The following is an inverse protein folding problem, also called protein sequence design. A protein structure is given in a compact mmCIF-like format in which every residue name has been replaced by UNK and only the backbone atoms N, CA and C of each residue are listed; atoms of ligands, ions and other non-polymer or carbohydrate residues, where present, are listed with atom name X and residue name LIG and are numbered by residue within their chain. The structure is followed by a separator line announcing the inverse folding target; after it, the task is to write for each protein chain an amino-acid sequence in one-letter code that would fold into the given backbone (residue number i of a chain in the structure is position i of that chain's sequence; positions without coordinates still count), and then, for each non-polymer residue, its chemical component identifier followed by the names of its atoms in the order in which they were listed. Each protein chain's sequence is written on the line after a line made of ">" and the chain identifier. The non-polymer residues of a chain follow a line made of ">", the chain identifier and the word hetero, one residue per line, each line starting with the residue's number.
data_IF_141372526148
#
_entry.id   IF_141372526148
#
_cell.length_a   1.000
_cell.length_b   1.000
_cell.length_c   1.000
_cell.angle_alpha   90.00
_cell.angle_beta   90.00
_cell.angle_gamma   90.00
#
_symmetry.space_group_name_H-M   'P 1'
#
loop_
_entity.id
_entity.type
_entity.pdbx_description
1 polymer ?
#
# COMPACT_ATOMS: atom_id res chain seq x y z
N UNK A 1 -33.79 -46.71 35.55
CA UNK A 1 -32.53 -46.67 35.22
C UNK A 1 -33.01 -46.06 34.03
N UNK A 2 -32.66 -45.19 33.16
CA UNK A 2 -33.19 -45.06 31.75
C UNK A 2 -32.55 -45.49 30.86
N UNK A 3 -32.86 -46.70 29.63
CA UNK A 3 -32.52 -47.29 28.39
C UNK A 3 -31.39 -46.81 28.03
N UNK A 4 -30.78 -45.18 27.82
CA UNK A 4 -29.81 -44.53 27.10
C UNK A 4 -28.80 -45.09 28.30
N UNK A 5 -28.86 -45.09 29.20
CA UNK A 5 -28.00 -45.67 30.10
C UNK A 5 -27.55 -47.17 29.98
N UNK A 6 -28.13 -48.02 29.85
CA UNK A 6 -27.52 -49.47 29.47
C UNK A 6 -27.11 -49.45 28.31
N UNK A 7 -27.27 -48.49 27.15
CA UNK A 7 -26.56 -48.67 25.61
C UNK A 7 -25.39 -48.37 26.14
N UNK A 8 -25.35 -47.13 26.95
CA UNK A 8 -23.92 -46.45 27.29
C UNK A 8 -23.03 -47.16 27.51
N UNK A 9 -23.30 -48.18 28.45
CA UNK A 9 -22.52 -49.04 28.97
C UNK A 9 -22.20 -50.08 28.03
N UNK A 10 -22.99 -50.48 27.31
CA UNK A 10 -22.71 -51.81 26.26
C UNK A 10 -21.81 -51.58 25.01
N UNK A 11 -21.28 -50.11 24.83
CA UNK A 11 -20.74 -49.81 24.18
C UNK A 11 -19.64 -48.94 24.32
N UNK A 12 -19.11 -49.10 25.73
CA UNK A 12 -18.21 -48.76 26.32
C UNK A 12 -17.07 -47.69 26.60
N UNK A 13 -18.34 -46.73 27.11
CA UNK A 13 -18.16 -45.50 27.25
C UNK A 13 -17.71 -45.91 28.52
N UNK A 14 -16.50 -44.82 28.78
CA UNK A 14 -15.79 -44.54 30.74
C UNK A 14 -16.30 -43.17 30.77
N UNK A 15 -17.33 -42.33 31.70
CA UNK A 15 -17.14 -41.53 32.20
C UNK A 15 -16.14 -40.53 32.58
N UNK A 16 -15.59 -39.34 32.16
CA UNK A 16 -14.70 -38.94 32.98
C UNK A 16 -13.88 -37.62 31.92
N UNK A 17 -14.62 -36.86 30.54
CA UNK A 17 -13.81 -36.32 29.61
C UNK A 17 -14.62 -35.17 29.51
N UNK A 18 -14.69 -33.55 29.78
CA UNK A 18 -15.28 -32.71 29.44
C UNK A 18 -16.61 -32.11 29.37
N UNK A 19 -16.92 -30.80 29.75
CA UNK A 19 -16.60 -29.45 29.35
C UNK A 19 -17.61 -28.88 30.16
N UNK A 20 -17.27 -27.40 30.76
CA UNK A 20 -18.32 -26.13 31.06
C UNK A 20 -17.63 -25.63 32.41
N UNK A 21 -17.52 -24.32 31.50
CA UNK A 21 -17.76 -22.82 31.99
C UNK A 21 -17.71 -22.18 33.54
N UNK A 22 -16.66 -21.15 33.47
CA UNK A 22 -17.25 -19.82 33.74
C UNK A 22 -17.27 -18.85 35.08
N UNK A 23 -16.61 -17.78 35.68
CA UNK A 23 -16.97 -16.66 35.69
C UNK A 23 -15.89 -16.30 37.39
N UNK A 24 -15.33 -15.34 37.62
CA UNK A 24 -15.10 -13.80 37.19
C UNK A 24 -14.50 -12.75 37.87
N UNK A 25 -13.84 -12.29 37.75
CA UNK A 25 -13.02 -11.21 38.63
C UNK A 25 -12.91 -10.65 39.94
N UNK A 26 -11.67 -10.62 40.51
CA UNK A 26 -10.86 -9.01 41.30
C UNK A 26 -9.75 -8.55 41.21
N UNK A 27 -9.70 -7.60 41.22
CA UNK A 27 -8.68 -6.22 41.50
C UNK A 27 -7.41 -6.85 41.90
N UNK A 28 -6.55 -5.78 40.80
CA UNK A 28 -5.32 -5.47 40.70
C UNK A 28 -4.42 -4.26 42.09
N UNK A 29 -3.07 -5.47 42.17
CA UNK A 29 -2.23 -3.56 41.92
C UNK A 29 -0.74 -4.58 41.15
N UNK A 30 -0.28 -3.44 40.52
CA UNK A 30 0.84 -3.79 39.64
C UNK A 30 1.88 -2.94 40.88
N UNK A 31 3.40 -2.75 41.24
CA UNK A 31 3.84 -2.90 39.63
C UNK A 31 5.06 -3.65 39.80
N UNK A 32 6.00 -4.37 38.62
CA UNK A 32 7.27 -4.46 38.28
C UNK A 32 8.22 -4.99 38.87
N UNK A 33 8.61 -6.24 38.42
CA UNK A 33 9.35 -6.76 37.03
C UNK A 33 9.36 -8.40 36.44
N UNK A 34 8.89 -7.79 35.48
CA UNK A 34 8.82 -8.94 34.13
C UNK A 34 10.02 -9.42 34.33
N UNK A 35 10.65 -10.48 34.83
CA UNK A 35 11.63 -11.40 34.49
C UNK A 35 11.40 -11.96 32.86
N UNK A 36 12.66 -12.40 32.60
CA UNK A 36 12.33 -12.84 31.16
C UNK A 36 11.10 -14.82 31.27
N UNK A 37 10.18 -14.24 30.55
CA UNK A 37 9.23 -15.75 30.24
C UNK A 37 10.47 -16.20 29.11
N UNK A 38 10.59 -18.10 30.39
CA UNK A 38 11.57 -19.05 30.02
C UNK A 38 10.47 -19.30 28.83
N UNK A 39 10.53 -19.46 26.95
CA UNK A 39 9.80 -20.65 26.13
C UNK A 39 9.70 -21.93 26.37
N UNK A 40 9.17 -22.45 26.31
CA UNK A 40 9.10 -24.04 26.21
C UNK A 40 10.07 -24.82 25.14
N UNK A 41 11.07 -25.40 25.95
CA UNK A 41 12.17 -25.82 24.63
C UNK A 41 10.97 -27.03 24.08
N UNK A 42 11.31 -27.08 22.88
CA UNK A 42 10.66 -28.08 21.75
C UNK A 42 11.26 -29.18 21.59
N UNK A 43 10.83 -29.91 21.56
CA UNK A 43 10.89 -31.54 21.27
C UNK A 43 12.10 -31.65 21.05
N UNK A 44 12.82 -31.02 19.82
CA UNK A 44 14.10 -31.16 18.75
C UNK A 44 14.97 -30.79 20.28
N UNK A 45 14.76 -29.91 20.90
CA UNK A 45 15.77 -29.03 21.76
C UNK A 45 15.86 -30.21 23.18
N UNK A 46 14.69 -30.39 23.32
CA UNK A 46 15.11 -31.51 24.65
C UNK A 46 15.96 -32.83 24.11
N UNK A 47 15.31 -33.24 22.97
CA UNK A 47 16.35 -34.58 22.10
C UNK A 47 17.56 -34.12 22.14
N UNK A 48 18.23 -33.26 22.07
CA UNK A 48 19.57 -32.31 21.76
C UNK A 48 20.32 -32.44 22.97
N UNK A 49 19.65 -31.95 23.88
CA UNK A 49 19.91 -31.92 25.69
C UNK A 49 20.05 -33.25 25.85
N UNK A 50 19.56 -34.51 25.64
CA UNK A 50 19.33 -35.60 26.23
C UNK A 50 20.69 -36.26 25.76
N UNK A 51 20.91 -35.94 24.34
CA UNK A 51 22.50 -36.01 23.58
C UNK A 51 23.84 -35.64 24.03
N UNK A 52 23.62 -34.30 25.03
CA UNK A 52 24.36 -33.72 25.70
C UNK A 52 25.07 -32.40 24.61
N UNK A 53 24.68 -31.57 24.06
CA UNK A 53 24.51 -30.48 23.21
C UNK A 53 24.34 -29.71 24.37
N UNK A 54 25.27 -28.46 24.36
CA UNK A 54 25.28 -27.26 25.00
C UNK A 54 24.97 -26.17 25.09
N UNK A 55 23.58 -25.04 25.06
CA UNK A 55 23.87 -23.71 24.58
C UNK A 55 24.43 -23.22 24.11
N UNK A 56 24.49 -22.69 23.23
CA UNK A 56 25.78 -21.55 22.69
C UNK A 56 27.24 -22.50 21.97
N UNK A 57 26.94 -23.71 22.28
CA UNK A 57 28.09 -24.48 21.65
C UNK A 57 28.05 -25.23 20.37
N UNK A 58 28.89 -25.07 19.49
CA UNK A 58 28.60 -26.04 18.17
C UNK A 58 28.74 -27.71 18.15
N UNK A 59 28.20 -28.67 17.27
CA UNK A 59 27.73 -29.84 17.40
C UNK A 59 29.54 -30.41 16.99
N UNK A 60 29.85 -31.75 17.54
CA UNK A 60 31.18 -32.14 16.91
C UNK A 60 32.14 -32.51 18.26
N UNK A 61 33.12 -33.10 17.66
CA UNK A 61 33.77 -33.85 19.01
C UNK A 61 34.94 -32.67 19.78
N UNK A 62 34.47 -31.35 19.14
CA UNK A 62 35.60 -30.70 19.66
C UNK A 62 34.26 -29.14 19.95
N UNK A 63 32.91 -29.44 19.62
CA UNK A 63 32.32 -28.55 19.59
C UNK A 63 32.58 -27.52 18.59
N UNK A 64 33.31 -27.82 17.49
CA UNK A 64 33.88 -27.14 16.34
C UNK A 64 32.60 -26.30 15.33
N UNK A 65 31.25 -27.28 15.13
CA UNK A 65 30.70 -26.90 14.56
C UNK A 65 29.93 -25.29 14.50
N UNK A 66 29.23 -24.82 13.49
CA UNK A 66 28.22 -23.73 13.47
C UNK A 66 27.41 -23.96 14.72
N UNK A 67 27.22 -22.72 15.34
CA UNK A 67 26.11 -22.60 16.63
C UNK A 67 24.92 -21.99 15.84
N UNK A 68 24.65 -21.15 14.71
CA UNK A 68 24.38 -20.86 13.79
C UNK A 68 23.88 -21.18 12.43
N UNK A 69 22.46 -21.19 11.84
CA UNK A 69 22.57 -21.64 10.96
C UNK A 69 23.26 -20.74 10.01
N UNK A 70 24.02 -21.58 8.52
CA UNK A 70 24.19 -20.60 7.43
C UNK A 70 23.39 -19.82 6.76
N UNK A 71 23.55 -18.47 6.89
CA UNK A 71 22.55 -17.48 6.31
C UNK A 71 22.50 -18.50 4.87
N UNK A 72 21.39 -18.11 4.16
CA UNK A 72 21.11 -18.28 3.08
C UNK A 72 21.86 -17.62 1.88
N UNK A 73 22.36 -17.46 0.83
CA UNK A 73 22.65 -16.12 -0.07
C UNK A 73 21.00 -15.67 -0.31
N UNK A 74 21.25 -14.15 -0.11
CA UNK A 74 20.09 -13.44 -0.58
C UNK A 74 19.89 -12.68 -1.80
N UNK A 75 20.87 -13.57 -2.81
CA UNK A 75 20.28 -13.63 -4.14
C UNK A 75 18.92 -14.18 -5.03
N UNK A 76 18.27 -13.00 -4.83
CA UNK A 76 17.13 -13.49 -5.38
C UNK A 76 16.88 -12.92 -7.01
N UNK A 77 16.42 -13.60 -7.82
CA UNK A 77 16.56 -13.80 -9.87
C UNK A 77 17.93 -14.23 -10.13
N UNK A 78 17.59 -13.85 -11.22
CA UNK A 78 18.77 -14.22 -12.32
C UNK A 78 20.10 -12.96 -12.81
N UNK A 79 20.49 -12.63 -11.42
CA UNK A 79 21.27 -11.78 -11.70
C UNK A 79 22.92 -12.09 -11.93
N UNK A 80 23.36 -11.95 -12.31
CA UNK A 80 25.00 -12.25 -12.52
C UNK A 80 25.84 -12.17 -11.52
N UNK A 81 26.54 -13.27 -11.27
CA UNK A 81 27.45 -13.17 -9.72
C UNK A 81 28.26 -11.86 -9.64
N UNK A 82 28.55 -11.13 -9.24
CA UNK A 82 29.26 -9.79 -8.87
C UNK A 82 29.06 -8.28 -9.18
N UNK A 83 27.32 -8.12 -9.48
CA UNK A 83 26.72 -7.60 -9.85
C UNK A 83 26.65 -6.59 -8.35
N UNK A 84 27.34 -5.34 -8.34
CA UNK A 84 27.00 -4.41 -7.82
C UNK A 84 26.03 -3.90 -7.29
N UNK A 85 25.16 -4.79 -6.02
CA UNK A 85 24.36 -4.52 -5.62
C UNK A 85 23.94 -3.15 -4.27
N UNK A 86 25.14 -2.65 -4.39
CA UNK A 86 25.69 -1.77 -2.98
C UNK A 86 25.02 -0.34 -3.21
N UNK A 87 24.82 -0.19 -4.55
CA UNK A 87 24.02 1.20 -4.57
C UNK A 87 22.76 1.07 -4.64
N UNK A 88 22.36 -0.15 -4.26
CA UNK A 88 20.53 -0.59 -4.20
C UNK A 88 20.08 -0.90 -3.00
N UNK A 89 21.46 -1.42 -1.79
CA UNK A 89 21.38 -2.15 -0.71
C UNK A 89 20.98 -0.77 -0.14
N UNK A 90 21.48 -0.07 -0.14
CA UNK A 90 21.21 1.53 0.40
C UNK A 90 19.92 1.43 0.68
N UNK A 91 18.84 1.45 0.13
CA UNK A 91 17.35 1.78 0.26
C UNK A 91 17.19 0.30 1.09
N UNK A 92 17.50 -0.05 2.38
CA UNK A 92 17.14 -1.20 3.09
C UNK A 92 15.95 -2.04 2.34
N UNK A 93 15.93 -2.71 1.77
CA UNK A 93 15.26 -3.88 1.89
C UNK A 93 15.04 -4.26 3.32
N UNK A 94 14.19 -3.90 4.03
CA UNK A 94 14.35 -4.07 5.20
C UNK A 94 12.47 -5.16 4.92
N UNK A 95 13.44 -6.74 4.79
CA UNK A 95 12.75 -7.66 4.25
C UNK A 95 11.82 -8.03 5.38
N UNK A 96 11.49 -7.45 6.54
CA UNK A 96 10.38 -7.34 7.73
C UNK A 96 9.29 -7.02 6.90
N UNK A 97 9.36 -5.21 5.76
CA UNK A 97 8.25 -4.79 5.80
C UNK A 97 7.15 -5.56 4.64
N UNK A 98 6.18 -6.12 5.42
CA UNK A 98 5.13 -7.17 5.23
C UNK A 98 4.20 -6.34 4.42
N UNK A 99 3.75 -6.51 3.30
CA UNK A 99 2.63 -5.55 2.57
C UNK A 99 1.52 -6.01 3.68
N UNK A 100 0.88 -4.82 4.19
CA UNK A 100 -0.31 -5.41 4.79
C UNK A 100 -1.49 -4.61 4.09
N UNK A 101 -2.73 -5.65 3.64
CA UNK A 101 -3.79 -5.35 2.24
C UNK A 101 -4.66 -4.53 2.77
N UNK A 102 -4.77 -4.53 4.02
CA UNK A 102 -5.87 -4.01 4.70
C UNK A 102 -5.78 -2.89 5.06
N UNK A 103 -4.60 -2.08 4.49
CA UNK A 103 -4.67 -0.73 4.31
C UNK A 103 -4.80 -0.12 3.09
N UNK A 104 -4.90 -1.01 2.58
CA UNK A 104 -5.16 -0.75 0.72
C UNK A 104 -6.68 -0.42 0.91
N UNK A 105 -6.91 0.85 0.65
CA UNK A 105 -8.48 0.75 -0.07
C UNK A 105 -9.32 0.68 -1.01
N UNK A 106 -9.66 -0.05 -1.94
CA UNK A 106 -10.38 0.26 -3.18
C UNK A 106 -11.38 0.56 -3.01
N UNK A 107 -11.59 1.74 -3.06
CA UNK A 107 -12.86 2.66 -3.62
C UNK A 107 -13.14 2.61 -4.93
N UNK A 108 -14.56 2.29 -5.52
CA UNK A 108 -14.88 1.75 -6.53
C UNK A 108 -15.77 3.17 -7.40
N UNK A 109 -16.42 4.10 -6.52
CA UNK A 109 -16.68 5.47 -6.60
C UNK A 109 -15.83 6.62 -6.35
N UNK A 110 -15.91 7.37 -7.57
CA UNK A 110 -14.86 8.15 -7.63
C UNK A 110 -15.74 9.76 -7.36
N UNK A 111 -15.53 10.61 -6.40
CA UNK A 111 -15.99 11.44 -6.09
C UNK A 111 -15.56 12.64 -7.31
N UNK A 112 -16.35 13.49 -7.85
CA UNK A 112 -15.96 15.20 -8.59
C UNK A 112 -16.47 16.01 -7.47
N UNK A 113 -15.11 16.73 -7.43
CA UNK A 113 -14.92 18.46 -7.02
C UNK A 113 -14.82 19.13 -8.00
N UNK A 114 -15.61 19.82 -8.40
CA UNK A 114 -16.03 21.06 -9.34
C UNK A 114 -15.08 22.13 -8.59
N UNK A 115 -14.46 23.36 -9.62
CA UNK A 115 -13.80 24.72 -9.07
C UNK A 115 -15.27 25.40 -9.00
N UNK A 116 -15.10 26.27 -8.03
CA UNK A 116 -15.87 27.11 -7.79
C UNK A 116 -16.49 28.35 -8.90
N UNK A 117 -17.93 28.47 -9.36
CA UNK A 117 -18.11 29.26 -10.17
C UNK A 117 -17.31 30.59 -10.42
N UNK A 118 -16.93 30.83 -11.26
CA UNK A 118 -16.36 32.49 -11.15
C UNK A 118 -17.23 33.10 -11.45
N UNK A 119 -17.50 34.05 -10.99
CA UNK A 119 -18.71 35.56 -11.27
C UNK A 119 -18.29 36.23 -12.92
N UNK A 120 -19.16 37.09 -13.42
CA UNK A 120 -18.88 37.11 -15.20
C UNK A 120 -18.17 38.47 -14.82
N UNK A 121 -18.08 39.13 -13.48
CA UNK A 121 -17.49 40.19 -13.12
C UNK A 121 -16.08 40.24 -12.86
N UNK A 122 -15.66 39.03 -12.43
CA UNK A 122 -14.66 38.65 -12.23
C UNK A 122 -13.74 38.42 -13.01
N UNK A 123 -14.80 37.55 -14.52
CA UNK A 123 -13.57 37.21 -16.08
C UNK A 123 -13.56 38.52 -16.67
N UNK A 124 -14.45 39.69 -16.26
CA UNK A 124 -14.39 40.89 -17.48
C UNK A 124 -12.89 42.15 -16.65
N UNK A 125 -13.12 41.74 -14.79
CA UNK A 125 -12.16 42.27 -14.42
C UNK A 125 -10.72 41.77 -15.07
N UNK A 126 -11.03 40.48 -15.02
CA UNK A 126 -9.05 39.48 -15.31
C UNK A 126 -8.85 40.42 -16.99
N UNK A 127 -9.82 39.91 -17.76
CA UNK A 127 -9.88 40.33 -19.41
C UNK A 127 -8.76 42.00 -19.05
N UNK A 128 -9.56 42.94 -18.53
CA UNK A 128 -9.64 44.80 -18.49
C UNK A 128 -7.52 44.46 -17.73
N UNK A 129 -7.47 43.95 -16.75
CA UNK A 129 -6.21 43.86 -15.76
C UNK A 129 -5.45 42.99 -17.02
N UNK A 130 -5.35 41.98 -17.76
CA UNK A 130 -4.79 41.74 -19.05
C UNK A 130 -4.12 42.51 -20.01
N UNK A 131 -5.39 43.20 -20.41
CA UNK A 131 -5.31 44.20 -21.74
C UNK A 131 -3.96 45.57 -21.48
N UNK A 132 -4.80 45.37 -19.45
CA UNK A 132 -3.44 46.29 -19.38
C UNK A 132 -1.95 46.41 -18.98
N UNK A 133 -1.92 44.95 -19.13
CA UNK A 133 -0.48 44.48 -18.30
C UNK A 133 0.01 43.60 -18.85
N UNK A 134 1.84 43.64 -18.62
CA UNK A 134 2.72 42.56 -19.57
C UNK A 134 2.40 41.62 -18.85
N UNK A 135 1.37 40.88 -18.82
CA UNK A 135 1.10 39.41 -18.31
C UNK A 135 2.17 38.39 -18.79
N UNK A 136 3.25 38.68 -19.93
CA UNK A 136 4.03 37.98 -20.49
C UNK A 136 5.29 38.28 -20.12
N UNK A 137 5.72 37.81 -18.85
CA UNK A 137 7.39 37.86 -17.93
C UNK A 137 8.40 37.43 -19.00
N UNK A 138 9.35 37.21 -19.80
CA UNK A 138 10.52 36.93 -20.22
C UNK A 138 11.36 36.85 -19.54
N UNK A 139 11.77 35.36 -19.09
CA UNK A 139 12.73 35.23 -17.81
C UNK A 139 13.86 34.16 -18.40
N UNK A 140 14.95 33.89 -17.74
CA UNK A 140 15.79 32.77 -17.70
C UNK A 140 15.28 31.89 -17.94
N UNK A 141 15.87 30.61 -18.97
CA UNK A 141 15.25 29.18 -18.72
C UNK A 141 15.53 28.37 -17.46
N UNK A 142 14.39 28.06 -16.91
CA UNK A 142 14.61 27.60 -15.44
C UNK A 142 14.61 26.08 -15.89
N UNK A 143 15.16 25.43 -15.42
CA UNK A 143 15.32 23.52 -15.69
C UNK A 143 15.50 22.55 -14.35
N UNK A 144 14.57 23.40 -13.43
CA UNK A 144 14.53 22.95 -11.82
C UNK A 144 13.16 23.44 -11.38
N UNK A 145 12.76 22.15 -10.92
CA UNK A 145 11.06 22.48 -10.40
C UNK A 145 11.53 22.03 -8.55
N UNK A 146 12.56 22.27 -7.60
CA UNK A 146 12.68 22.56 -6.45
C UNK A 146 12.44 23.37 -6.20
N UNK A 147 12.05 24.55 -6.17
CA UNK A 147 11.96 26.13 -5.98
C UNK A 147 10.04 26.16 -6.61
N UNK A 148 9.13 25.40 -7.15
CA UNK A 148 8.05 25.82 -7.58
C UNK A 148 7.07 25.56 -6.13
N UNK A 149 7.08 26.73 -5.15
CA UNK A 149 6.38 27.18 -4.16
C UNK A 149 5.11 27.52 -4.04
N UNK A 150 4.69 28.33 -5.35
CA UNK A 150 3.47 29.13 -5.28
C UNK A 150 2.55 28.41 -5.04
N UNK A 151 1.85 27.14 -5.67
CA UNK A 151 0.81 26.59 -5.48
C UNK A 151 0.94 25.08 -4.66
N UNK A 152 1.94 25.20 -3.99
CA UNK A 152 2.28 23.75 -3.45
C UNK A 152 2.96 23.93 -2.41
N UNK A 153 2.77 23.24 -1.21
CA UNK A 153 3.86 23.34 -0.11
C UNK A 153 5.07 22.60 -0.46
N UNK A 154 5.97 23.42 -0.51
CA UNK A 154 7.45 23.34 -0.36
C UNK A 154 7.86 21.89 0.40
N UNK A 155 7.47 21.88 1.58
CA UNK A 155 7.89 20.73 1.95
C UNK A 155 7.19 19.07 1.68
N UNK A 156 5.81 19.01 0.67
CA UNK A 156 5.51 18.53 0.10
C UNK A 156 6.21 18.32 -0.99
N UNK A 157 6.79 19.22 -1.76
CA UNK A 157 7.05 19.28 -3.43
C UNK A 157 8.24 18.30 -2.85
N UNK A 158 9.03 18.67 -2.22
CA UNK A 158 10.94 18.15 -1.29
C UNK A 158 10.39 16.53 -1.04
N UNK A 159 9.71 16.37 -0.35
CA UNK A 159 8.79 14.96 0.26
C UNK A 159 8.98 14.05 -1.23
N UNK A 160 8.30 14.59 -2.02
CA UNK A 160 7.63 14.39 -2.91
C UNK A 160 8.81 13.73 -4.38
N UNK A 161 9.39 15.05 -4.30
CA UNK A 161 11.09 15.08 -5.41
C UNK A 161 11.54 13.48 -4.89
N UNK A 162 11.86 13.75 -3.10
CA UNK A 162 12.72 12.80 -2.32
C UNK A 162 12.41 11.35 -3.03
N UNK A 163 11.13 11.22 -2.70
CA UNK A 163 10.54 10.04 -2.88
C UNK A 163 10.40 9.59 -4.57
N UNK A 164 10.70 10.04 -5.44
CA UNK A 164 10.72 10.02 -6.89
C UNK A 164 12.10 9.65 -6.91
N UNK A 165 13.23 10.29 -6.68
CA UNK A 165 14.37 9.90 -7.17
C UNK A 165 15.35 8.53 -6.57
N UNK A 166 14.30 7.84 -5.20
CA UNK A 166 14.78 6.59 -4.93
C UNK A 166 14.37 5.69 -5.91
N UNK A 167 13.36 5.70 -6.81
CA UNK A 167 13.49 4.75 -8.19
C UNK A 167 14.31 4.65 -8.95
N UNK A 168 15.53 5.87 -9.42
CA UNK A 168 16.52 6.53 -10.53
C UNK A 168 17.46 5.59 -10.29
N UNK A 169 17.59 4.34 -9.07
CA UNK A 169 18.77 3.24 -9.31
C UNK A 169 18.20 1.93 -9.75
N UNK A 170 16.56 1.56 -9.60
CA UNK A 170 15.98 0.76 -10.00
C UNK A 170 15.66 0.89 -10.86
N UNK A 171 16.19 -0.57 -11.78
CA UNK A 171 16.16 -1.11 -13.35
C UNK A 171 14.40 -0.82 -13.45
N UNK A 172 14.44 -0.23 -14.86
CA UNK A 172 13.00 0.27 -15.71
C UNK A 172 11.66 -1.33 -15.05
N UNK A 173 12.68 -2.45 -15.60
CA UNK A 173 11.88 -3.97 -15.43
C UNK A 173 11.06 -3.91 -14.07
N UNK A 174 11.75 -3.71 -13.16
CA UNK A 174 11.66 -3.99 -11.59
C UNK A 174 10.25 -3.29 -11.05
N UNK A 175 10.32 -1.95 -11.58
CA UNK A 175 9.85 -0.94 -11.35
C UNK A 175 8.16 -1.22 -11.75
N UNK A 176 8.07 -1.77 -13.57
CA UNK A 176 7.22 -2.15 -13.64
C UNK A 176 6.14 -3.18 -13.16
N UNK A 177 7.04 -4.53 -12.81
CA UNK A 177 6.81 -5.67 -12.24
C UNK A 177 5.94 -5.22 -10.79
N UNK A 178 6.81 -4.36 -9.97
CA UNK A 178 6.64 -3.56 -8.64
C UNK A 178 5.24 -3.22 -8.46
N UNK A 179 5.20 -2.12 -9.64
CA UNK A 179 3.83 -0.98 -9.88
C UNK A 179 3.04 -2.23 -10.85
N UNK A 180 2.78 -3.14 -11.25
CA UNK A 180 2.06 -3.89 -12.00
C UNK A 180 0.95 -4.66 -10.15
N UNK A 181 1.69 -5.17 -9.87
CA UNK A 181 1.80 -5.54 -8.16
C UNK A 181 0.58 -4.60 -7.18
N UNK A 182 1.63 -3.33 -7.10
CA UNK A 182 1.49 -2.31 -6.40
C UNK A 182 0.24 -1.31 -6.59
N UNK A 183 -0.60 -1.27 -7.64
CA UNK A 183 -1.55 -0.41 -8.36
C UNK A 183 -3.01 -1.68 -8.25
N UNK A 184 -3.58 -1.27 -7.47
CA UNK A 184 -5.18 -1.87 -7.15
C UNK A 184 -5.90 -2.34 -8.26
N UNK A 185 -5.90 -0.98 -9.40
CA UNK A 185 -6.46 -0.92 -10.53
C UNK A 185 -5.76 -1.40 -11.81
N UNK A 186 -4.74 -1.92 -11.62
CA UNK A 186 -3.88 -2.52 -12.85
C UNK A 186 -4.74 -3.58 -13.71
N UNK A 187 -4.99 -4.45 -13.27
CA UNK A 187 -5.76 -5.20 -13.52
C UNK A 187 -7.23 -4.77 -14.59
N UNK A 188 -7.25 -3.85 -14.51
CA UNK A 188 -8.24 -3.15 -15.52
C UNK A 188 -7.74 -3.32 -16.38
N UNK A 189 -6.60 -2.86 -17.07
CA UNK A 189 -5.87 -2.77 -18.15
C UNK A 189 -6.59 -1.78 -19.05
N UNK A 190 -6.69 -2.66 -20.82
CA UNK A 190 -7.16 -2.39 -21.78
C UNK A 190 -8.44 -2.52 -21.27
N UNK A 191 -8.95 -3.65 -21.25
CA UNK A 191 -10.25 -4.52 -21.22
C UNK A 191 -10.28 -5.24 -22.50
N UNK A 192 -11.53 -4.89 -23.38
CA UNK A 192 -11.59 -5.14 -24.85
C UNK A 192 -11.51 -4.02 -25.57
N UNK A 193 -10.40 -3.05 -25.11
CA UNK A 193 -10.29 -1.69 -26.08
C UNK A 193 -8.50 -1.97 -26.55
N UNK A 194 -8.13 -1.25 -27.72
CA UNK A 194 -6.53 -1.67 -27.93
C UNK A 194 -5.98 -0.86 -27.45
N UNK A 195 -6.11 0.26 -26.25
CA UNK A 195 -5.51 0.78 -25.49
C UNK A 195 -5.64 1.03 -24.07
N UNK A 196 -5.06 1.43 -23.10
CA UNK A 196 -5.50 1.89 -22.10
C UNK A 196 -6.19 3.18 -21.80
N UNK A 197 -5.73 4.07 -22.40
CA UNK A 197 -6.35 5.50 -22.78
C UNK A 197 -7.88 5.07 -23.16
N UNK A 198 -7.98 4.46 -23.85
CA UNK A 198 -9.68 4.22 -23.97
C UNK A 198 -10.68 3.88 -22.64
N UNK A 199 -9.92 2.80 -21.93
CA UNK A 199 -10.27 2.84 -20.48
C UNK A 199 -10.61 4.15 -20.20
N UNK A 200 -9.70 4.87 -19.89
CA UNK A 200 -9.27 6.31 -18.99
C UNK A 200 -10.35 6.86 -19.06
N UNK A 201 -10.79 7.36 -20.71
CA UNK A 201 -12.08 8.12 -21.25
C UNK A 201 -13.25 7.63 -21.23
N UNK A 202 -13.01 6.09 -20.99
CA UNK A 202 -14.81 5.14 -20.73
C UNK A 202 -15.25 5.63 -19.07
N UNK A 203 -13.90 5.41 -18.46
CA UNK A 203 -13.71 5.69 -16.90
C UNK A 203 -14.59 7.16 -16.50
N UNK A 204 -13.61 8.16 -17.18
CA UNK A 204 -14.24 9.82 -16.87
C UNK A 204 -15.74 10.00 -17.69
N UNK A 205 -15.84 9.65 -18.83
CA UNK A 205 -17.42 9.53 -19.46
C UNK A 205 -18.42 9.31 -18.49
N UNK A 206 -17.66 8.30 -17.78
CA UNK A 206 -18.78 7.70 -16.61
C UNK A 206 -19.11 8.48 -15.61
N UNK A 207 -18.03 8.60 -14.86
CA UNK A 207 -17.78 9.30 -13.68
C UNK A 207 -18.29 11.07 -14.22
N UNK A 208 -18.59 11.80 -15.26
CA UNK A 208 -18.75 12.83 -15.37
C UNK A 208 -20.37 13.10 -15.94
N UNK A 209 -20.93 11.62 -16.05
CA UNK A 209 -22.77 11.17 -16.44
C UNK A 209 -22.94 11.74 -17.94
N UNK A 210 -21.72 10.73 -18.60
CA UNK A 210 -21.94 10.95 -19.88
C UNK A 210 -21.88 12.06 -20.77
N UNK A 211 -20.99 12.87 -20.26
CA UNK A 211 -21.21 14.14 -21.02
C UNK A 211 -20.46 14.28 -22.40
N UNK A 212 -19.48 13.39 -22.88
CA UNK A 212 -19.23 13.03 -24.18
C UNK A 212 -19.89 12.29 -24.94
N UNK A 213 -20.49 11.38 -24.59
CA UNK A 213 -21.01 9.88 -25.12
C UNK A 213 -22.47 10.01 -25.52
N UNK A 214 -23.22 10.87 -24.79
CA UNK A 214 -24.45 10.91 -24.31
C UNK A 214 -24.95 12.31 -24.59
N UNK A 215 -24.14 13.45 -25.40
CA UNK A 215 -24.74 14.51 -25.79
C UNK A 215 -26.16 14.05 -26.83
N UNK A 216 -27.22 14.96 -26.30
CA UNK A 216 -28.34 15.25 -26.60
C UNK A 216 -28.50 16.73 -26.23
N UNK A 217 -28.99 17.81 -27.65
CA UNK A 217 -29.37 18.94 -27.23
C UNK A 217 -30.19 19.46 -25.93
N UNK A 218 -30.79 18.66 -25.64
CA UNK A 218 -31.24 18.75 -24.23
C UNK A 218 -30.45 18.63 -23.17
N UNK A 219 -29.54 17.89 -23.06
CA UNK A 219 -28.87 17.24 -21.72
C UNK A 219 -27.80 18.91 -21.74
N UNK A 220 -27.21 19.74 -23.08
CA UNK A 220 -27.03 20.49 -23.63
C UNK A 220 -27.46 21.96 -22.82
N UNK A 221 -28.93 21.85 -23.11
CA UNK A 221 -29.23 23.20 -22.99
C UNK A 221 -30.30 22.96 -21.33
N UNK A 222 -30.20 21.39 -20.99
CA UNK A 222 -31.14 21.79 -19.25
C UNK A 222 -29.65 21.84 -18.32
N UNK A 223 -29.66 22.50 -18.04
CA UNK A 223 -28.25 23.13 -16.85
C UNK A 223 -28.96 22.48 -15.93
N UNK A 224 -27.91 21.18 -15.59
CA UNK A 224 -28.20 20.67 -14.48
C UNK A 224 -27.62 21.13 -13.57
N UNK A 225 -28.44 22.74 -13.24
CA UNK A 225 -28.51 22.93 -11.96
C UNK A 225 -28.31 21.12 -10.70
N UNK A 226 -27.13 21.18 -10.57
CA UNK A 226 -26.46 22.16 -9.15
C UNK A 226 -25.13 22.26 -9.89
N UNK A 227 -24.21 22.11 -10.94
CA UNK A 227 -23.08 22.80 -10.85
C UNK A 227 -21.92 23.15 -12.07
N UNK A 228 -22.85 23.22 -13.46
CA UNK A 228 -21.99 23.69 -14.49
C UNK A 228 -23.14 24.67 -15.14
N UNK A 229 -22.58 25.95 -15.30
CA UNK A 229 -22.72 27.18 -15.89
C UNK A 229 -21.56 28.02 -16.84
N UNK A 230 -21.19 27.49 -17.92
CA UNK A 230 -20.23 28.33 -18.68
C UNK A 230 -18.82 28.51 -18.16
N UNK A 231 -18.14 27.63 -18.38
CA UNK A 231 -16.67 28.04 -19.05
C UNK A 231 -15.99 26.77 -19.30
N UNK A 232 -16.13 26.33 -20.37
CA UNK A 232 -14.98 24.94 -20.50
C UNK A 232 -13.69 25.59 -21.24
N UNK A 233 -12.70 26.16 -20.66
CA UNK A 233 -11.48 26.44 -20.86
C UNK A 233 -10.69 24.96 -20.64
N UNK A 234 -10.30 24.31 -21.65
CA UNK A 234 -8.69 23.50 -21.47
C UNK A 234 -8.01 24.21 -21.95
N UNK A 235 -7.08 24.82 -21.26
CA UNK A 235 -5.71 25.47 -21.64
C UNK A 235 -4.88 23.84 -21.71
N UNK A 236 -4.48 23.61 -22.89
CA UNK A 236 -3.04 22.55 -22.63
C UNK A 236 -1.72 23.04 -21.84
#
# INVERSE_FOLDING_TARGET
>A
MSNAKKMMAMMGYKEGTGLGKAKQEDLEPLPAKVDAVEKPMSNAEKMMAMMGYKEGTGLGKAKQGMVEAVALSTQRGRFGLGHNRTKTIGIGRDFLETWNGSKEDKTFEEHVRWMATCPESTRDWVLDYLEGSEWIEIGEKRLSIDDETNFCDGEILRKMLQSKNVFDVVPHRDLREAQARATPYETIGAAFFRNRTAMKVANLDRTFGFIFSGETEEKLLVPSYSHFHHNLFVTF
#
